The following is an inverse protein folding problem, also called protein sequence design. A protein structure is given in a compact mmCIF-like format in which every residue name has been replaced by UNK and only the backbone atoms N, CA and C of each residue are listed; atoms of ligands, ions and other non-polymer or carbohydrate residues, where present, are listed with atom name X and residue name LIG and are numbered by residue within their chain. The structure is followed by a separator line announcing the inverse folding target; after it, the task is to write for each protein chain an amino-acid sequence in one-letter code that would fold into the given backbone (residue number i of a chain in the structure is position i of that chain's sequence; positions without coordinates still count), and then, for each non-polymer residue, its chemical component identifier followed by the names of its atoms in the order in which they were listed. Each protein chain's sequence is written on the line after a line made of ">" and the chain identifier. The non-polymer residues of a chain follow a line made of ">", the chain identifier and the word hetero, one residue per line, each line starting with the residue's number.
data_IF_369721100313
#
_entry.id   IF_369721100313
#
_cell.length_a   1.000
_cell.length_b   1.000
_cell.length_c   1.000
_cell.angle_alpha   90.00
_cell.angle_beta   90.00
_cell.angle_gamma   90.00
#
_symmetry.space_group_name_H-M   'P 1'
#
loop_
_entity.id
_entity.type
_entity.pdbx_description
1 polymer ?
#
# COMPACT_ATOMS: atom_id res chain seq x y z
N UNK A 1 -23.84 -19.15 38.78
CA UNK A 1 -23.61 -19.36 37.87
C UNK A 1 -22.67 -18.11 37.47
N UNK A 2 -21.91 -17.66 37.69
CA UNK A 2 -21.37 -16.35 37.98
C UNK A 2 -21.26 -15.64 36.23
N UNK A 3 -21.48 -14.68 35.64
CA UNK A 3 -21.09 -13.94 34.28
C UNK A 3 -20.19 -12.97 34.55
N UNK A 4 -19.14 -13.76 34.03
CA UNK A 4 -17.61 -13.66 33.64
C UNK A 4 -17.77 -12.52 32.61
N UNK A 5 -18.66 -12.22 31.72
CA UNK A 5 -18.62 -11.20 30.75
C UNK A 5 -18.94 -9.62 31.13
N UNK A 6 -19.07 -9.43 32.58
CA UNK A 6 -19.47 -7.90 33.06
C UNK A 6 -17.90 -7.65 33.45
N UNK A 7 -17.00 -8.37 33.87
CA UNK A 7 -15.87 -7.55 34.08
C UNK A 7 -14.60 -7.17 32.93
N UNK A 8 -15.10 -7.09 31.87
CA UNK A 8 -14.19 -6.37 30.75
C UNK A 8 -13.95 -4.52 30.90
N UNK A 9 -12.59 -4.13 31.18
CA UNK A 9 -13.35 -2.57 31.44
C UNK A 9 -13.01 -2.05 29.86
N UNK A 10 -14.12 -1.77 29.12
CA UNK A 10 -14.20 -1.47 27.84
C UNK A 10 -13.40 -0.22 27.65
N UNK A 11 -12.27 -0.06 27.91
CA UNK A 11 -11.17 0.57 27.53
C UNK A 11 -10.72 1.14 26.04
N UNK A 12 -11.54 0.56 24.65
CA UNK A 12 -11.15 0.31 23.31
C UNK A 12 -11.28 2.15 23.20
N UNK A 13 -10.44 3.05 22.50
CA UNK A 13 -10.05 4.02 22.36
C UNK A 13 -10.55 3.81 20.58
N UNK A 14 -11.65 3.54 19.79
CA UNK A 14 -12.20 3.38 18.76
C UNK A 14 -11.66 4.30 18.30
N UNK A 15 -11.26 4.04 17.15
CA UNK A 15 -10.25 4.84 16.28
C UNK A 15 -11.95 5.58 15.26
N UNK A 16 -12.00 7.21 14.99
CA UNK A 16 -13.08 7.79 14.30
C UNK A 16 -13.19 7.04 12.87
N UNK A 17 -13.98 7.17 12.08
CA UNK A 17 -14.15 6.46 11.04
C UNK A 17 -12.96 7.61 10.03
N UNK A 18 -12.83 8.40 10.09
CA UNK A 18 -11.72 9.10 9.42
C UNK A 18 -10.46 8.18 9.67
N UNK A 19 -9.87 7.93 10.72
CA UNK A 19 -8.56 7.59 11.23
C UNK A 19 -8.45 6.10 10.74
N UNK A 20 -10.09 5.28 10.69
CA UNK A 20 -9.81 4.12 10.18
C UNK A 20 -9.65 4.34 8.31
N UNK A 21 -10.20 5.27 7.84
CA UNK A 21 -10.04 5.68 6.39
C UNK A 21 -8.31 6.07 5.97
N UNK A 22 -8.04 6.81 7.10
CA UNK A 22 -6.50 6.90 6.53
C UNK A 22 -5.26 5.74 6.98
N UNK A 23 -5.64 4.81 8.04
CA UNK A 23 -4.60 3.67 8.30
C UNK A 23 -5.23 2.64 6.88
N UNK A 24 -5.97 2.84 6.20
CA UNK A 24 -6.24 1.66 5.39
C UNK A 24 -5.71 2.08 3.97
N UNK A 25 -5.56 3.64 4.15
CA UNK A 25 -4.94 4.40 2.92
C UNK A 25 -3.48 4.00 2.95
N UNK A 26 -2.75 4.18 4.23
CA UNK A 26 -1.54 4.15 4.46
C UNK A 26 -0.88 2.41 4.43
N UNK A 27 -1.86 1.98 4.17
CA UNK A 27 -1.71 -0.06 4.20
C UNK A 27 -1.76 -0.15 2.53
N UNK A 28 -3.06 0.78 2.36
CA UNK A 28 -2.77 0.28 0.64
C UNK A 28 -2.02 1.00 -0.10
N UNK A 29 -1.41 2.59 0.47
CA UNK A 29 -0.25 3.01 -0.56
C UNK A 29 0.90 2.11 -0.76
N UNK A 30 1.22 1.46 1.32
CA UNK A 30 2.54 0.93 0.94
C UNK A 30 2.33 -0.59 0.03
N UNK A 31 1.27 -1.17 0.20
CA UNK A 31 0.93 -2.18 -0.77
C UNK A 31 1.22 -2.04 -2.48
N UNK A 32 0.49 -0.59 -2.71
CA UNK A 32 1.14 -0.35 -4.10
C UNK A 32 2.55 -0.31 -4.15
N UNK A 33 2.88 0.50 -3.67
CA UNK A 33 4.25 0.74 -3.87
C UNK A 33 5.32 -0.44 -3.76
N UNK A 34 4.95 -1.37 -2.86
CA UNK A 34 5.37 -2.54 -2.71
C UNK A 34 5.53 -3.46 -4.64
N UNK A 35 4.15 -3.62 -4.64
CA UNK A 35 3.65 -4.00 -5.99
C UNK A 35 4.56 -3.14 -6.93
N UNK A 36 4.74 -1.90 -7.18
CA UNK A 36 5.12 -1.24 -8.22
C UNK A 36 6.77 -1.81 -7.92
N UNK A 37 7.43 -1.81 -6.73
CA UNK A 37 8.65 -2.41 -7.02
C UNK A 37 9.51 -3.34 -7.52
N UNK A 38 8.34 -4.46 -7.24
CA UNK A 38 8.38 -5.80 -7.90
C UNK A 38 8.47 -6.16 -9.11
N UNK A 39 7.32 -5.03 -9.51
CA UNK A 39 7.15 -4.85 -11.42
C UNK A 39 8.36 -4.49 -11.72
N UNK A 40 9.01 -3.32 -11.66
CA UNK A 40 10.13 -2.62 -11.80
C UNK A 40 11.80 -3.35 -11.74
N UNK A 41 11.67 -4.39 -10.63
CA UNK A 41 12.65 -5.42 -10.37
C UNK A 41 12.71 -6.81 -11.14
N UNK A 42 11.44 -7.45 -11.05
CA UNK A 42 10.99 -8.10 -12.15
C UNK A 42 11.36 -7.69 -13.61
N UNK A 43 11.15 -6.83 -13.75
CA UNK A 43 11.48 -6.58 -15.39
C UNK A 43 13.08 -5.96 -15.61
N UNK A 44 13.92 -5.69 -14.18
CA UNK A 44 15.40 -6.18 -14.80
C UNK A 44 16.22 -7.35 -14.97
N UNK A 45 15.27 -8.24 -14.04
CA UNK A 45 16.19 -9.94 -14.13
C UNK A 45 15.67 -10.56 -15.27
N UNK A 46 14.95 -10.37 -15.77
CA UNK A 46 15.00 -11.65 -17.15
C UNK A 46 15.65 -10.87 -18.53
N UNK A 47 16.16 -10.23 -18.26
CA UNK A 47 16.99 -9.65 -19.06
C UNK A 47 18.43 -10.00 -20.18
N UNK A 48 18.47 -11.50 -19.26
CA UNK A 48 20.05 -12.07 -20.61
C UNK A 48 19.77 -13.43 -21.18
N UNK A 49 18.56 -14.03 -20.95
CA UNK A 49 18.01 -14.97 -22.05
C UNK A 49 17.14 -14.67 -23.31
N UNK A 50 16.25 -13.56 -23.37
CA UNK A 50 15.33 -13.18 -24.25
C UNK A 50 14.89 -12.09 -24.44
N UNK A 51 16.10 -11.44 -24.54
CA UNK A 51 16.44 -10.15 -25.28
C UNK A 51 15.35 -9.29 -26.67
N UNK A 52 14.98 -10.11 -27.57
CA UNK A 52 14.60 -9.63 -28.27
C UNK A 52 12.95 -10.00 -28.35
N UNK A 53 12.76 -10.54 -27.67
CA UNK A 53 10.75 -10.51 -28.01
C UNK A 53 10.22 -9.48 -26.57
N UNK A 54 11.11 -9.62 -25.59
CA UNK A 54 10.73 -8.75 -24.18
C UNK A 54 10.98 -7.32 -24.24
N UNK A 55 11.81 -6.97 -24.96
CA UNK A 55 11.85 -5.48 -24.86
C UNK A 55 10.73 -4.83 -25.00
N UNK A 56 9.74 -4.97 -25.68
CA UNK A 56 8.52 -4.33 -26.04
C UNK A 56 7.45 -4.34 -25.06
N UNK A 57 7.74 -5.95 -24.49
CA UNK A 57 7.08 -5.87 -23.14
C UNK A 57 7.02 -5.12 -22.40
N UNK A 58 8.64 -5.11 -21.77
CA UNK A 58 9.06 -4.52 -20.81
C UNK A 58 9.20 -3.02 -20.69
N UNK A 59 8.85 -2.37 -21.49
CA UNK A 59 8.24 -1.18 -21.51
C UNK A 59 7.04 -0.40 -20.64
N UNK A 60 6.17 -1.42 -21.28
CA UNK A 60 4.84 -1.28 -20.46
C UNK A 60 4.69 -1.70 -19.35
N UNK A 61 5.64 -2.91 -19.11
CA UNK A 61 5.49 -2.99 -17.61
C UNK A 61 6.16 -2.24 -16.51
N UNK A 62 7.57 -1.40 -17.12
CA UNK A 62 8.19 -0.94 -16.77
C UNK A 62 7.09 0.51 -16.19
N UNK A 63 6.42 0.96 -17.33
CA UNK A 63 5.89 1.97 -17.14
C UNK A 63 4.36 1.54 -15.92
N UNK A 64 4.26 0.42 -16.11
CA UNK A 64 3.01 -0.04 -15.19
C UNK A 64 3.36 0.04 -13.42
N UNK A 65 4.94 -0.31 -13.51
CA UNK A 65 5.22 -0.82 -12.41
C UNK A 65 5.64 1.26 -11.88
N UNK A 66 6.25 1.99 -12.71
CA UNK A 66 5.87 3.12 -12.13
C UNK A 66 4.73 3.91 -11.98
N UNK A 67 3.96 3.39 -12.36
CA UNK A 67 2.44 4.09 -12.47
C UNK A 67 1.78 3.66 -10.71
N UNK A 68 2.34 2.37 -10.47
CA UNK A 68 2.09 1.56 -9.02
C UNK A 68 2.68 1.89 -8.36
N UNK A 69 3.99 2.22 -8.25
CA UNK A 69 5.13 2.91 -7.48
C UNK A 69 4.42 4.35 -7.12
N UNK A 70 4.23 5.50 -8.00
CA UNK A 70 3.61 6.97 -7.95
C UNK A 70 2.25 7.10 -6.81
N UNK A 71 1.48 5.76 -7.76
CA UNK A 71 0.36 5.96 -6.64
C UNK A 71 0.60 5.69 -5.43
N UNK A 72 1.18 4.25 -5.16
CA UNK A 72 1.64 4.12 -3.82
C UNK A 72 2.05 5.17 -3.15
N UNK A 73 3.49 5.99 -3.69
CA UNK A 73 3.93 7.03 -2.84
C UNK A 73 2.54 8.42 -2.31
N UNK A 74 1.77 8.73 -3.40
CA UNK A 74 0.55 9.52 -3.27
C UNK A 74 -0.22 9.25 -1.69
N UNK A 75 -0.80 7.62 -2.59
CA UNK A 75 -1.32 7.15 -0.93
C UNK A 75 -0.96 6.67 -0.07
N UNK A 76 0.40 6.80 0.59
CA UNK A 76 1.25 6.93 1.79
C UNK A 76 0.76 8.09 2.16
N UNK A 77 1.32 9.63 1.16
CA UNK A 77 1.49 10.87 1.61
C UNK A 77 0.18 11.31 1.97
N UNK A 78 -1.14 10.80 1.36
CA UNK A 78 -2.10 11.36 1.62
C UNK A 78 -2.65 11.15 2.45
N UNK A 79 -2.13 9.45 3.27
CA UNK A 79 -2.78 9.08 4.31
C UNK A 79 -2.22 9.83 5.61
N UNK A 80 -0.64 9.70 5.31
CA UNK A 80 -0.44 10.69 6.47
C UNK A 80 -0.36 12.11 6.93
N UNK A 81 -0.72 12.76 5.88
CA UNK A 81 -1.31 13.91 5.83
C UNK A 81 -3.00 13.96 6.75
N UNK A 82 -3.68 13.38 6.08
CA UNK A 82 -5.30 13.23 6.42
C UNK A 82 -4.90 12.56 8.13
N UNK A 83 -3.89 11.56 8.58
CA UNK A 83 -3.72 11.28 9.86
C UNK A 83 -3.00 13.12 10.93
N UNK A 84 -2.46 13.45 10.00
CA UNK A 84 -1.71 14.19 11.02
C UNK A 84 -2.88 15.90 10.69
N UNK A 85 -3.33 15.77 9.83
CA UNK A 85 -4.69 17.25 10.16
C UNK A 85 -5.20 16.38 11.70
N UNK A 86 -4.72 17.09 12.66
CA UNK A 86 -5.75 17.44 13.83
C UNK A 86 -7.07 17.85 13.48
N UNK A 87 -8.08 17.07 13.54
CA UNK A 87 -9.45 17.47 14.09
C UNK A 87 -9.44 17.82 14.75
#
# INVERSE_FOLDING_TARGET
>A
MFNIFFYLPKNYKIFSMKKIIAIVLLVAGIYGGYKGYQIIDGSSKGLEIADLELKAEDKDAKTQGYLFLGLGVIGVVAGAVLLARKQ
#
